data_IF_635779848611
#
_entry.id   IF_635779848611
#
_cell.length_a   1.000
_cell.length_b   1.000
_cell.length_c   1.000
_cell.angle_alpha   90.00
_cell.angle_beta   90.00
_cell.angle_gamma   90.00
#
_symmetry.space_group_name_H-M   'P 1'
#
loop_
_entity.id
_entity.type
_entity.pdbx_description
1 polymer ?
#
# COMPACT_ATOMS: atom_id res chain seq x y z
N UNK A 1 10.29 -70.96 10.13
CA UNK A 1 8.73 -70.27 10.28
C UNK A 1 9.29 -69.37 10.91
N UNK A 2 10.23 -67.64 10.50
CA UNK A 2 10.82 -67.00 11.65
C UNK A 2 9.85 -66.12 12.13
N UNK A 3 9.03 -66.37 13.39
CA UNK A 3 8.29 -65.34 14.36
C UNK A 3 8.93 -64.02 14.43
N UNK A 4 9.54 -63.20 13.74
CA UNK A 4 10.29 -62.07 14.39
C UNK A 4 9.04 -61.45 15.28
N UNK A 5 9.24 -61.13 16.70
CA UNK A 5 8.26 -60.67 17.47
C UNK A 5 9.16 -59.64 17.62
N UNK A 6 8.37 -58.78 17.27
CA UNK A 6 8.76 -57.01 17.61
C UNK A 6 8.51 -56.67 18.98
N UNK A 7 9.94 -56.69 19.53
CA UNK A 7 10.05 -56.21 20.71
C UNK A 7 9.04 -54.82 20.98
N UNK A 8 8.20 -55.15 22.36
CA UNK A 8 7.39 -53.88 22.44
C UNK A 8 8.26 -52.72 22.43
N UNK A 9 9.75 -52.53 22.67
CA UNK A 9 10.30 -51.76 22.69
C UNK A 9 10.71 -51.13 21.41
N UNK A 10 10.45 -51.76 20.25
CA UNK A 10 10.57 -51.28 18.89
C UNK A 10 9.31 -50.12 18.16
N UNK A 11 8.00 -50.96 19.19
CA UNK A 11 6.64 -50.48 19.04
C UNK A 11 6.63 -49.00 19.70
N UNK A 12 7.17 -48.94 20.44
CA UNK A 12 7.29 -47.69 21.70
C UNK A 12 7.81 -46.90 21.36
N UNK A 13 9.63 -46.73 20.56
CA UNK A 13 10.05 -45.94 19.85
C UNK A 13 9.90 -45.32 18.57
N UNK A 14 8.95 -45.88 17.89
CA UNK A 14 8.57 -45.85 16.65
C UNK A 14 7.00 -44.97 17.01
N UNK A 15 6.52 -44.91 17.96
CA UNK A 15 5.62 -43.92 18.46
C UNK A 15 5.92 -43.20 19.26
N UNK A 16 6.61 -42.84 19.41
CA UNK A 16 7.64 -41.78 20.38
C UNK A 16 7.78 -40.99 18.92
N UNK A 17 8.52 -41.47 18.41
CA UNK A 17 9.18 -40.98 16.89
C UNK A 17 8.45 -40.12 15.86
N UNK A 18 7.43 -40.92 15.33
CA UNK A 18 6.04 -40.43 15.06
C UNK A 18 5.64 -39.38 15.74
N UNK A 19 5.35 -39.17 16.91
CA UNK A 19 4.38 -37.87 17.41
C UNK A 19 5.64 -36.82 17.58
N UNK A 20 7.19 -37.09 17.56
CA UNK A 20 7.94 -36.25 17.46
C UNK A 20 7.83 -35.74 16.04
N UNK A 21 7.69 -36.45 15.23
CA UNK A 21 7.28 -35.97 13.81
C UNK A 21 6.17 -34.87 13.58
N UNK A 22 5.19 -35.42 14.52
CA UNK A 22 4.02 -34.84 14.17
C UNK A 22 4.15 -33.29 14.93
N UNK A 23 4.75 -33.32 16.12
CA UNK A 23 5.30 -32.10 16.69
C UNK A 23 6.21 -31.20 16.07
N UNK A 24 6.90 -32.06 15.11
CA UNK A 24 7.82 -30.53 14.58
C UNK A 24 7.20 -30.19 13.05
N UNK A 25 6.05 -31.16 12.67
CA UNK A 25 5.16 -30.69 11.48
C UNK A 25 5.09 -29.40 11.86
N UNK A 26 4.10 -29.58 13.49
CA UNK A 26 3.03 -28.13 14.21
C UNK A 26 3.83 -27.46 14.01
N UNK A 27 5.38 -27.45 14.66
CA UNK A 27 6.55 -26.49 15.29
C UNK A 27 6.61 -25.24 13.58
N UNK A 28 7.04 -26.55 12.89
CA UNK A 28 7.54 -25.85 11.36
C UNK A 28 6.39 -25.07 10.80
N UNK A 29 4.64 -25.62 10.38
CA UNK A 29 3.96 -24.57 10.01
C UNK A 29 3.25 -23.99 10.99
N UNK A 30 3.94 -23.05 12.45
CA UNK A 30 3.85 -21.71 13.11
C UNK A 30 4.75 -20.84 12.79
N UNK A 31 6.14 -21.23 12.83
CA UNK A 31 7.13 -20.50 11.77
C UNK A 31 7.55 -20.29 10.72
N UNK A 32 7.07 -21.08 9.78
CA UNK A 32 6.60 -20.57 8.89
C UNK A 32 5.54 -20.05 8.18
N UNK A 33 4.49 -20.14 8.24
CA UNK A 33 3.39 -19.68 8.03
C UNK A 33 3.04 -18.23 8.45
N UNK A 34 2.68 -18.54 9.86
CA UNK A 34 2.55 -17.39 10.15
C UNK A 34 3.18 -16.23 10.06
N UNK A 35 4.43 -16.22 10.06
CA UNK A 35 5.37 -14.94 9.71
C UNK A 35 4.60 -14.62 8.44
N UNK A 36 5.09 -15.28 7.42
CA UNK A 36 4.48 -15.31 5.71
C UNK A 36 3.22 -14.31 5.93
N UNK A 37 2.36 -14.92 6.71
CA UNK A 37 0.73 -13.97 6.43
C UNK A 37 0.92 -12.40 7.09
N UNK A 38 1.50 -12.33 8.27
CA UNK A 38 1.69 -10.88 8.81
C UNK A 38 2.28 -9.95 8.12
N UNK A 39 3.66 -10.55 7.26
CA UNK A 39 3.93 -9.92 5.78
C UNK A 39 3.37 -9.23 4.86
N UNK A 40 2.41 -10.25 4.08
CA UNK A 40 1.82 -10.16 3.28
C UNK A 40 0.55 -8.97 3.49
N UNK A 41 0.09 -9.14 5.10
CA UNK A 41 -0.77 -8.34 5.28
C UNK A 41 -0.17 -6.52 5.23
N UNK A 42 1.04 -6.52 5.80
CA UNK A 42 1.50 -5.24 5.76
C UNK A 42 1.69 -4.56 4.30
N UNK A 43 2.64 -6.05 3.52
CA UNK A 43 2.47 -5.22 2.06
C UNK A 43 1.44 -4.87 1.64
N UNK A 44 0.46 -5.45 1.85
CA UNK A 44 -0.97 -5.02 0.80
C UNK A 44 -1.31 -3.73 1.59
N UNK A 45 -1.46 -3.10 2.85
CA UNK A 45 -1.40 -1.98 3.40
C UNK A 45 -0.68 -0.86 2.75
N UNK A 46 0.38 -1.54 2.35
CA UNK A 46 1.65 -0.27 1.57
C UNK A 46 1.17 -0.05 0.27
N UNK A 47 0.91 -1.42 -0.50
CA UNK A 47 0.56 -1.50 -2.14
C UNK A 47 -0.81 -0.74 -2.18
N UNK A 48 -1.63 -0.63 -1.40
CA UNK A 48 -2.65 -0.34 -1.28
C UNK A 48 -2.39 1.59 -1.18
N UNK A 49 -1.76 1.80 0.07
CA UNK A 49 -1.43 3.70 -0.08
C UNK A 49 -0.60 4.48 -0.79
N UNK A 50 0.29 3.17 -1.66
CA UNK A 50 1.30 3.29 -3.24
C UNK A 50 -0.08 3.68 -4.01
N UNK A 51 -0.25 2.90 -4.47
CA UNK A 51 -1.87 2.66 -5.57
C UNK A 51 -2.47 4.34 -5.24
N UNK A 52 -2.89 4.54 -3.76
CA UNK A 52 -4.06 5.60 -3.78
C UNK A 52 -3.36 6.92 -3.92
N UNK A 53 -1.41 6.97 -3.55
CA UNK A 53 -0.81 7.88 -3.81
C UNK A 53 -1.04 8.06 -5.40
N UNK A 54 -0.76 7.13 -6.16
CA UNK A 54 -0.33 7.08 -7.54
C UNK A 54 -1.55 7.87 -8.00
N UNK A 55 -2.95 7.32 -7.46
CA UNK A 55 -4.18 7.98 -8.17
C UNK A 55 -4.27 9.65 -7.66
N UNK A 56 -4.16 9.54 -6.66
CA UNK A 56 -3.54 11.13 -6.38
C UNK A 56 -2.70 12.25 -7.21
N UNK A 57 -1.68 11.20 -7.76
CA UNK A 57 -0.60 12.13 -8.25
C UNK A 57 -1.17 12.17 -9.87
N UNK A 58 -1.88 11.25 -10.26
CA UNK A 58 -2.74 11.24 -12.00
C UNK A 58 -3.44 12.52 -11.29
N UNK A 59 -4.56 12.50 -10.63
CA UNK A 59 -5.33 13.66 -10.65
C UNK A 59 -5.07 14.67 -10.59
N UNK A 60 -3.63 15.09 -9.52
CA UNK A 60 -3.05 16.48 -9.71
C UNK A 60 -2.53 17.00 -11.50
N UNK A 61 -1.84 15.51 -11.83
CA UNK A 61 -1.10 16.31 -13.44
C UNK A 61 -2.39 16.87 -14.29
N UNK A 62 -3.67 15.95 -13.92
CA UNK A 62 -4.93 16.09 -14.83
C UNK A 62 -5.26 17.44 -14.07
N UNK A 63 -5.65 17.82 -13.26
CA UNK A 63 -5.87 19.55 -12.57
C UNK A 63 -4.83 20.51 -13.33
N UNK A 64 -3.36 19.89 -13.44
CA UNK A 64 -2.34 21.04 -13.87
C UNK A 64 -2.64 21.13 -15.41
N UNK A 65 -2.67 19.87 -15.93
CA UNK A 65 -3.40 20.33 -17.32
C UNK A 65 -4.23 21.07 -17.96
N UNK A 66 -5.59 20.80 -17.31
CA UNK A 66 -6.67 21.90 -17.25
C UNK A 66 -6.50 22.75 -17.22
N UNK A 67 -6.09 23.35 -15.76
CA UNK A 67 -5.80 25.12 -15.48
C UNK A 67 -4.70 25.22 -15.17
N UNK A 68 -3.81 25.00 -15.65
CA UNK A 68 -2.25 25.60 -16.07
C UNK A 68 -1.09 25.25 -14.33
N UNK A 69 -1.94 25.12 -13.29
CA UNK A 69 -1.42 25.04 -12.05
C UNK A 69 -1.51 24.13 -10.70
N UNK A 70 -0.77 24.07 -10.09
CA UNK A 70 -1.25 22.92 -9.04
C UNK A 70 -2.32 23.27 -8.07
N UNK A 71 -3.00 22.23 -7.44
CA UNK A 71 -4.09 22.97 -6.67
C UNK A 71 -3.37 23.70 -5.03
N UNK A 72 -3.89 24.43 -4.58
CA UNK A 72 -3.33 24.67 -3.28
C UNK A 72 -3.69 24.08 -2.01
N UNK A 73 -4.61 23.26 -2.11
CA UNK A 73 -4.90 22.33 -1.14
C UNK A 73 -5.59 21.08 -1.93
N UNK A 74 -4.95 19.95 -1.01
CA UNK A 74 -5.93 18.67 -2.03
C UNK A 74 -7.48 18.83 -1.63
N UNK A 75 -8.38 19.63 -0.79
CA UNK A 75 -9.81 19.65 -0.92
C UNK A 75 -10.14 20.12 -2.35
N UNK A 76 -9.17 21.58 -2.91
CA UNK A 76 -9.81 21.76 -4.21
C UNK A 76 -9.30 20.75 -5.18
N UNK A 77 -8.73 19.78 -5.45
CA UNK A 77 -8.59 18.69 -6.29
C UNK A 77 -9.57 17.81 -5.93
N UNK A 78 -10.11 17.28 -4.96
CA UNK A 78 -11.25 16.37 -4.81
C UNK A 78 -12.43 17.04 -5.42
N UNK A 79 -12.88 18.61 -5.03
CA UNK A 79 -13.84 19.08 -5.54
C UNK A 79 -13.86 19.35 -7.72
N UNK A 80 -12.24 19.16 -8.24
CA UNK A 80 -12.19 19.19 -9.07
C UNK A 80 -12.38 17.40 -9.93
N UNK A 81 -11.50 16.61 -9.37
CA UNK A 81 -12.13 15.35 -9.23
C UNK A 81 -13.83 14.60 -9.19
N UNK A 82 -14.59 15.35 -8.60
CA UNK A 82 -15.76 15.30 -8.23
C UNK A 82 -16.76 15.94 -9.76
N UNK A 83 -16.03 16.43 -10.20
CA UNK A 83 -16.64 17.94 -11.21
C UNK A 83 -16.38 17.01 -12.66
N UNK A 84 -15.25 16.45 -12.83
CA UNK A 84 -14.65 15.62 -13.57
C UNK A 84 -15.05 14.55 -14.16
N UNK A 85 -15.64 14.46 -15.15
CA UNK A 85 -16.54 13.19 -15.98
C UNK A 85 -15.59 12.06 -16.08
N UNK A 86 -14.27 12.36 -16.58
CA UNK A 86 -13.66 11.12 -17.07
C UNK A 86 -13.08 10.72 -15.43
N UNK A 87 -12.74 11.21 -14.73
CA UNK A 87 -12.22 10.68 -13.34
C UNK A 87 -13.72 9.92 -13.20
N UNK A 88 -14.59 10.63 -12.85
CA UNK A 88 -16.23 10.07 -12.68
C UNK A 88 -16.18 8.48 -13.12
N UNK A 89 -16.20 8.06 -14.43
CA UNK A 89 -16.08 7.04 -15.25
C UNK A 89 -15.59 6.20 -14.98
N UNK A 90 -14.08 6.35 -14.63
CA UNK A 90 -12.97 5.68 -14.29
C UNK A 90 -13.32 4.78 -12.85
N UNK A 91 -14.10 5.47 -11.70
CA UNK A 91 -14.48 5.17 -10.48
C UNK A 91 -15.63 4.39 -10.47
N UNK A 92 -16.15 4.26 -12.00
CA UNK A 92 -17.44 3.84 -11.86
C UNK A 92 -17.39 2.00 -11.80
N UNK A 93 -16.20 1.55 -12.09
CA UNK A 93 -15.62 0.08 -12.25
C UNK A 93 -14.89 -0.30 -11.16
N UNK A 94 -13.93 0.52 -10.24
CA UNK A 94 -13.72 0.19 -8.74
C UNK A 94 -14.30 0.91 -7.86
N UNK A 95 -15.27 0.63 -7.59
CA UNK A 95 -16.32 0.84 -5.96
C UNK A 95 -15.81 0.39 -4.92
N UNK A 96 -15.67 -0.97 -5.54
CA UNK A 96 -15.32 -2.01 -3.64
C UNK A 96 -13.62 -1.86 -4.02
N UNK A 97 -12.35 -0.94 -4.71
CA UNK A 97 -11.33 -0.71 -4.19
C UNK A 97 -10.82 0.62 -3.63
N UNK A 98 -11.72 1.54 -4.14
CA UNK A 98 -11.65 2.83 -3.75
C UNK A 98 -12.34 3.10 -2.13
N UNK A 99 -13.21 2.83 -2.25
CA UNK A 99 -14.44 2.97 -0.96
C UNK A 99 -14.80 3.98 -0.53
N UNK A 100 -16.25 4.45 -0.22
CA UNK A 100 -17.06 5.24 -0.81
C UNK A 100 -16.63 6.76 0.62
N UNK A 101 -17.09 8.17 0.26
CA UNK A 101 -17.23 8.61 -1.13
C UNK A 101 -16.07 8.84 -1.84
N UNK A 102 -16.34 8.58 -3.19
CA UNK A 102 -14.36 8.19 -3.89
C UNK A 102 -14.11 9.29 -4.11
N UNK A 103 -14.10 10.47 -4.16
CA UNK A 103 -13.30 11.61 -4.51
C UNK A 103 -12.55 12.14 -3.09
N UNK A 104 -13.81 11.48 -1.99
CA UNK A 104 -12.95 12.49 -0.34
C UNK A 104 -11.92 11.12 -0.03
N UNK A 105 -11.86 10.03 -0.56
CA UNK A 105 -10.90 9.04 -0.42
C UNK A 105 -9.81 9.23 -1.03
N UNK A 106 -9.55 9.93 -1.86
CA UNK A 106 -8.26 10.20 -2.18
C UNK A 106 -7.21 11.74 -1.48
N UNK A 107 -7.75 12.47 -1.13
CA UNK A 107 -7.36 13.14 -0.46
C UNK A 107 -6.69 12.28 1.64
N UNK A 108 -6.87 11.05 1.51
CA UNK A 108 -6.89 9.85 2.75
C UNK A 108 -6.15 9.26 2.61
N UNK A 109 -5.27 8.54 3.26
CA UNK A 109 -4.65 7.18 3.60
C UNK A 109 -5.19 6.05 4.08
N UNK A 110 -5.26 5.24 3.25
CA UNK A 110 -5.91 3.63 3.51
C UNK A 110 -5.71 3.16 4.79
N UNK A 111 -4.52 3.64 5.04
CA UNK A 111 -3.76 2.84 6.36
C UNK A 111 -4.56 2.97 8.10
N UNK A 112 -4.63 4.79 7.75
CA UNK A 112 -5.36 5.20 8.85
C UNK A 112 -6.34 5.76 9.08
N UNK A 113 -7.13 6.24 7.47
CA UNK A 113 -8.11 7.29 7.46
C UNK A 113 -7.56 8.75 7.42
N UNK A 114 -6.09 8.94 7.70
CA UNK A 114 -5.40 10.71 8.08
C UNK A 114 -5.64 11.17 6.79
N UNK A 115 -5.52 12.39 6.16
CA UNK A 115 -5.44 13.45 4.93
C UNK A 115 -4.04 13.42 4.85
N UNK A 116 -3.70 13.17 3.12
CA UNK A 116 -2.12 13.05 2.81
C UNK A 116 -1.60 14.97 3.80
N UNK A 117 -0.06 14.54 3.56
CA UNK A 117 0.43 15.71 3.63
C UNK A 117 0.90 16.45 2.34
N UNK A 118 0.18 17.13 2.00
CA UNK A 118 0.56 18.13 0.80
C UNK A 118 1.13 19.27 0.84
N UNK A 119 2.06 19.74 0.40
CA UNK A 119 2.99 21.19 0.41
C UNK A 119 3.26 21.48 -1.02
N UNK A 120 2.98 22.82 -1.68
CA UNK A 120 3.10 23.41 -2.55
C UNK A 120 4.43 23.95 -2.66
N UNK A 121 5.21 23.76 -3.58
CA UNK A 121 6.81 24.25 -3.11
C UNK A 121 6.95 24.96 -4.96
N UNK A 122 6.37 26.30 -4.46
CA UNK A 122 6.71 27.59 -5.97
C UNK A 122 8.63 27.37 -5.83
N UNK A 123 9.08 27.66 -6.67
CA UNK A 123 10.75 28.14 -7.09
C UNK A 123 10.23 29.62 -8.27
N UNK A 124 10.74 30.47 -7.92
CA UNK A 124 10.95 31.63 -8.96
C UNK A 124 11.67 31.25 -10.54
N UNK A 125 11.95 30.25 -10.66
CA UNK A 125 12.24 29.40 -12.20
C UNK A 125 10.92 29.05 -12.83
N UNK A 126 9.47 29.19 -11.66
CA UNK A 126 8.31 29.30 -12.62
C UNK A 126 7.81 27.80 -12.94
N UNK A 127 8.45 27.14 -12.36
CA UNK A 127 8.40 25.77 -12.49
C UNK A 127 7.63 25.06 -10.80
N UNK A 128 5.86 24.74 -11.20
CA UNK A 128 5.69 24.31 -10.33
C UNK A 128 5.58 22.79 -9.35
N UNK A 129 6.28 23.17 -8.21
CA UNK A 129 6.19 21.24 -7.80
C UNK A 129 5.59 21.25 -6.54
N UNK A 130 4.97 20.10 -6.36
CA UNK A 130 4.80 19.70 -4.61
C UNK A 130 5.43 18.17 -4.05
N UNK A 131 4.71 18.10 -3.22
CA UNK A 131 5.67 17.37 -2.02
C UNK A 131 4.06 16.31 -1.10
N UNK A 132 4.03 15.42 -1.83
CA UNK A 132 2.62 14.60 -1.34
C UNK A 132 3.34 13.47 -0.27
N UNK A 133 2.97 13.07 0.85
CA UNK A 133 3.42 11.94 1.78
C UNK A 133 2.18 11.54 2.41
N UNK A 134 2.52 10.45 3.01
CA UNK A 134 1.81 9.67 3.49
C UNK A 134 2.11 9.90 5.46
N UNK A 135 1.51 10.23 5.97
CA UNK A 135 1.01 10.76 7.60
C UNK A 135 1.50 9.47 8.30
N UNK A 136 1.55 8.42 8.11
CA UNK A 136 1.98 7.23 8.52
C UNK A 136 3.23 6.62 8.23
N UNK A 137 3.77 7.04 7.08
CA UNK A 137 4.50 6.80 6.67
C UNK A 137 6.00 7.98 6.47
N UNK A 138 6.62 7.93 6.63
CA UNK A 138 8.13 8.74 6.70
C UNK A 138 8.58 8.49 5.02
N UNK A 139 8.51 7.53 4.72
CA UNK A 139 9.37 6.85 3.43
C UNK A 139 8.34 6.79 2.02
N UNK A 140 7.13 7.27 2.37
CA UNK A 140 6.32 6.80 1.14
C UNK A 140 6.05 8.02 0.71
N UNK A 141 6.68 8.93 -0.33
CA UNK A 141 6.08 10.30 -1.32
C UNK A 141 6.23 10.16 -1.95
N UNK A 142 5.94 11.09 -2.70
CA UNK A 142 5.52 11.67 -4.16
C UNK A 142 6.06 13.07 -4.46
N UNK A 143 7.15 13.66 -5.47
CA UNK A 143 7.48 14.61 -4.78
C UNK A 143 8.89 14.62 -3.94
N UNK A 144 9.05 16.29 -3.96
CA UNK A 144 10.33 16.97 -3.19
C UNK A 144 9.73 18.49 -2.65
N UNK A 145 10.68 18.58 -1.69
CA UNK A 145 10.81 19.78 -1.54
C UNK A 145 11.75 20.35 -1.67
N UNK A 146 12.87 20.04 -2.58
CA UNK A 146 13.96 20.18 -3.23
C UNK A 146 13.59 20.79 -4.63
N UNK A 147 13.55 22.11 -5.21
CA UNK A 147 13.15 22.68 -6.42
C UNK A 147 13.47 22.10 -7.00
N UNK A 148 13.09 20.93 -7.93
CA UNK A 148 14.23 20.11 -8.46
C UNK A 148 12.95 19.43 -9.54
N UNK A 149 12.95 20.65 -10.75
CA UNK A 149 11.96 19.93 -11.49
C UNK A 149 11.65 18.51 -12.09
N UNK A 150 13.04 17.41 -12.12
CA UNK A 150 12.63 16.11 -12.01
C UNK A 150 12.62 14.98 -11.33
N UNK A 151 12.09 16.02 -9.55
CA UNK A 151 11.19 15.22 -8.98
C UNK A 151 10.01 15.40 -8.48
N UNK A 152 9.07 16.56 -9.41
CA UNK A 152 8.12 17.07 -8.77
C UNK A 152 7.01 15.85 -9.04
N UNK A 153 7.19 14.62 -9.64
CA UNK A 153 6.16 13.59 -9.87
C UNK A 153 6.89 12.40 -9.30
N UNK A 154 7.80 12.01 -9.05
CA UNK A 154 8.78 11.24 -8.69
C UNK A 154 8.38 10.65 -7.69
N UNK A 155 7.88 9.43 -7.47
CA UNK A 155 7.69 8.07 -6.15
C UNK A 155 8.42 8.04 -5.41
N UNK A 156 8.70 8.03 -4.27
CA UNK A 156 10.03 7.79 -3.61
C UNK A 156 9.93 6.06 -3.82
N UNK A 157 9.36 5.26 -4.21
CA UNK A 157 9.39 3.65 -4.59
C UNK A 157 9.56 3.39 -5.98
N UNK A 158 9.87 4.06 -6.78
CA UNK A 158 10.17 4.55 -7.83
C UNK A 158 11.89 4.41 -8.23
#
# INVERSE_FOLDING_TARGET
>A
MANTGASGSDLAIRALLGLLIIGLCVVLFFVTVVPAQRAAAAQRETDLTRERMSDVRTALISYRDSLGNYPSTLDSLVLFARTDSVFAAQAGGEEERLGPPMADSLAVSPRSGTPFLYELVSDTTGVEIYWLADPDSEADSIGSRDPNPSLRNAASWE
#
